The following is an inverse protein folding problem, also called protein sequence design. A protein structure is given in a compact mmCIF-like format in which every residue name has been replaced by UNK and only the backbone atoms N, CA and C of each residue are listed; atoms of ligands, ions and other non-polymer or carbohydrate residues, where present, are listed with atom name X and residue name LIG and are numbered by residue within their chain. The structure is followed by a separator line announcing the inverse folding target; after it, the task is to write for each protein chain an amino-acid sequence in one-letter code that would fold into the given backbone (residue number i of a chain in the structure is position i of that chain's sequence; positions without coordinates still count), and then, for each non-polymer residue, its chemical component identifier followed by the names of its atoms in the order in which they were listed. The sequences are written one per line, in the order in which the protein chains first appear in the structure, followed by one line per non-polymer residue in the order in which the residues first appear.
data_IF_741301304333
#
_entry.id   IF_741301304333
#
_cell.length_a   1.000
_cell.length_b   1.000
_cell.length_c   1.000
_cell.angle_alpha   90.00
_cell.angle_beta   90.00
_cell.angle_gamma   90.00
#
_symmetry.space_group_name_H-M   'P 1'
#
loop_
_entity.id
_entity.type
_entity.pdbx_description
1 polymer ?
#
# COMPACT_ATOMS: atom_id res chain seq x y z
N UNK A 1 4.95 14.97 -25.16
CA UNK A 1 4.75 16.06 -24.10
C UNK A 1 3.23 15.49 -23.28
N UNK A 2 3.32 15.44 -21.76
CA UNK A 2 2.29 15.34 -21.13
C UNK A 2 1.37 16.88 -20.62
N UNK A 3 0.24 17.07 -20.94
CA UNK A 3 -0.70 17.89 -20.89
C UNK A 3 -1.00 18.00 -19.43
N UNK A 4 -1.27 19.29 -18.80
CA UNK A 4 -2.08 19.64 -17.42
C UNK A 4 -3.20 18.62 -17.58
N UNK A 5 -3.97 18.48 -18.83
CA UNK A 5 -5.05 17.67 -18.37
C UNK A 5 -5.03 16.45 -18.45
N UNK A 6 -3.72 15.25 -19.25
CA UNK A 6 -3.38 14.26 -19.16
C UNK A 6 -2.56 14.10 -17.88
N UNK A 7 -1.95 15.03 -16.90
CA UNK A 7 -1.45 14.81 -15.95
C UNK A 7 -2.51 14.83 -14.42
N UNK A 8 -4.02 15.71 -14.92
CA UNK A 8 -4.67 15.49 -13.46
C UNK A 8 -5.81 14.15 -13.93
N UNK A 9 -5.76 13.62 -14.88
CA UNK A 9 -6.27 12.05 -14.75
C UNK A 9 -5.36 11.20 -14.06
N UNK A 10 -4.14 11.01 -14.26
CA UNK A 10 -2.36 10.24 -13.99
C UNK A 10 -2.96 10.89 -12.32
N UNK A 11 -3.13 11.70 -11.99
CA UNK A 11 -3.23 11.84 -10.54
C UNK A 11 -4.06 11.34 -10.10
N UNK A 12 -5.10 11.78 -10.60
CA UNK A 12 -6.69 11.61 -9.76
C UNK A 12 -7.19 10.23 -9.87
N UNK A 13 -7.03 9.62 -10.90
CA UNK A 13 -7.04 7.89 -10.95
C UNK A 13 -6.06 6.97 -9.73
N UNK A 14 -4.63 7.57 -9.90
CA UNK A 14 -4.05 7.20 -8.75
C UNK A 14 -3.96 7.33 -7.43
N UNK A 15 -4.86 8.39 -7.05
CA UNK A 15 -5.37 8.50 -5.71
C UNK A 15 -6.40 8.30 -5.66
N UNK A 16 -7.90 7.91 -6.12
CA UNK A 16 -8.47 7.36 -6.53
C UNK A 16 -8.70 5.67 -5.84
N UNK A 17 -7.60 5.05 -6.42
CA UNK A 17 -7.41 3.93 -6.74
C UNK A 17 -5.93 3.58 -5.23
N UNK A 18 -5.97 4.36 -4.40
CA UNK A 18 -4.54 4.52 -3.54
C UNK A 18 -4.44 3.19 -2.26
N UNK A 19 -5.83 3.02 -1.47
CA UNK A 19 -5.38 2.35 -0.71
C UNK A 19 -5.73 1.15 -1.48
N UNK A 20 -6.33 0.93 -2.75
CA UNK A 20 -6.39 -0.36 -3.68
C UNK A 20 -4.67 -0.82 -4.09
N UNK A 21 -4.38 0.44 -4.59
CA UNK A 21 -2.95 0.20 -4.88
C UNK A 21 -2.05 -0.16 -3.74
N UNK A 22 -2.10 0.01 -2.51
CA UNK A 22 -0.98 -0.81 -2.06
C UNK A 22 -1.31 -1.83 -1.46
N UNK A 23 -2.33 -2.49 -1.26
CA UNK A 23 -2.49 -4.03 -1.23
C UNK A 23 -2.28 -4.39 -2.59
N UNK A 24 -1.90 -4.24 -3.78
CA UNK A 24 -1.52 -4.58 -4.73
C UNK A 24 -0.28 -5.40 -4.69
N UNK A 25 0.12 -6.84 -5.33
CA UNK A 25 1.40 -7.40 -5.11
C UNK A 25 1.32 -7.64 -6.80
N UNK A 26 2.75 -7.82 -6.93
CA UNK A 26 3.71 -7.91 -8.11
C UNK A 26 2.86 -7.67 -9.39
N UNK A 27 2.34 -8.71 -10.25
CA UNK A 27 1.33 -8.32 -11.42
C UNK A 27 0.57 -7.17 -11.69
N UNK A 28 0.33 -7.62 -10.41
CA UNK A 28 -1.36 -6.66 -10.28
C UNK A 28 -1.09 -4.94 -10.11
N UNK A 29 0.11 -4.38 -9.54
CA UNK A 29 0.33 -3.42 -9.68
C UNK A 29 0.57 -2.84 -11.60
N UNK A 30 1.79 -3.60 -12.11
CA UNK A 30 2.02 -3.87 -13.51
C UNK A 30 0.64 -3.55 -14.14
N UNK A 31 -0.37 -4.40 -14.00
CA UNK A 31 -1.74 -4.55 -14.40
C UNK A 31 -2.76 -2.77 -14.36
N UNK A 32 -2.42 -2.43 -13.16
CA UNK A 32 -2.83 -0.85 -12.63
C UNK A 32 -2.54 0.19 -13.99
N UNK A 33 -1.31 0.36 -13.87
CA UNK A 33 -0.36 1.31 -14.39
C UNK A 33 -0.74 0.87 -16.04
N UNK A 34 -0.59 -0.21 -16.63
CA UNK A 34 -1.65 -0.55 -18.15
C UNK A 34 -2.69 -0.08 -17.99
N UNK A 35 -3.41 -0.49 -17.24
CA UNK A 35 -4.89 0.03 -17.28
C UNK A 35 -4.97 1.98 -17.11
N UNK A 36 -4.18 2.51 -16.70
CA UNK A 36 -4.42 3.74 -16.37
C UNK A 36 -3.78 4.01 -17.33
N UNK A 37 -2.65 3.95 -18.22
CA UNK A 37 -2.46 4.39 -19.53
C UNK A 37 -3.14 4.18 -20.45
N UNK A 38 -4.15 2.68 -20.75
CA UNK A 38 -4.93 2.74 -21.64
C UNK A 38 -6.19 3.62 -21.20
N UNK A 39 -6.43 4.18 -20.51
CA UNK A 39 -7.38 4.73 -20.04
C UNK A 39 -7.07 6.39 -20.60
N UNK A 40 -5.66 7.18 -20.15
CA UNK A 40 -5.15 8.23 -20.92
C UNK A 40 -5.20 7.92 -22.29
N UNK A 41 -4.73 7.04 -22.87
CA UNK A 41 -4.65 6.89 -24.45
C UNK A 41 -5.76 7.17 -25.06
N UNK A 42 -7.00 6.34 -24.38
CA UNK A 42 -8.26 6.14 -25.14
C UNK A 42 -8.90 8.03 -25.20
N UNK A 43 -8.68 8.95 -23.82
CA UNK A 43 -9.07 9.82 -23.73
C UNK A 43 -8.26 11.23 -24.73
N UNK A 44 -7.12 10.50 -24.41
CA UNK A 44 -6.15 12.38 -24.90
C UNK A 44 -5.74 11.70 -26.41
N UNK A 45 -5.90 10.30 -26.91
CA UNK A 45 -5.24 10.15 -28.34
C UNK A 45 -3.86 10.26 -28.17
N UNK A 46 -3.93 9.45 -27.12
CA UNK A 46 -2.01 9.02 -27.01
C UNK A 46 -1.30 8.04 -27.08
N UNK A 47 0.00 7.67 -27.47
CA UNK A 47 0.13 6.47 -27.47
C UNK A 47 1.29 5.57 -25.88
N UNK A 48 0.95 6.03 -24.56
CA UNK A 48 1.64 6.04 -23.67
C UNK A 48 1.34 4.80 -22.98
N UNK A 49 2.50 4.08 -22.27
CA UNK A 49 2.60 2.79 -21.71
C UNK A 49 2.52 2.82 -20.58
N UNK A 50 2.24 2.14 -19.69
CA UNK A 50 2.02 1.88 -18.25
C UNK A 50 3.03 2.11 -17.33
N UNK A 51 4.32 1.65 -17.92
CA UNK A 51 5.32 2.20 -17.23
C UNK A 51 6.05 3.58 -17.54
N UNK A 52 5.81 4.76 -18.86
CA UNK A 52 5.46 5.99 -18.94
C UNK A 52 4.49 6.53 -17.74
N UNK A 53 3.44 5.92 -17.25
CA UNK A 53 2.86 6.57 -16.75
C UNK A 53 3.36 6.70 -14.68
N UNK A 54 4.02 5.09 -14.81
CA UNK A 54 4.43 5.18 -13.35
C UNK A 54 5.80 6.25 -13.06
N UNK A 55 6.36 6.56 -14.63
CA UNK A 55 7.57 6.89 -14.31
C UNK A 55 7.59 8.44 -13.96
N UNK A 56 6.61 8.78 -14.69
CA UNK A 56 6.00 10.11 -14.44
C UNK A 56 5.08 10.34 -13.21
N UNK A 57 4.13 9.55 -12.90
CA UNK A 57 3.60 9.87 -11.93
C UNK A 57 5.02 9.83 -10.53
N UNK A 58 5.95 8.86 -10.21
CA UNK A 58 6.98 9.23 -9.56
C UNK A 58 8.03 10.18 -9.76
N UNK A 59 7.85 10.91 -10.55
CA UNK A 59 8.52 12.32 -11.40
C UNK A 59 8.42 13.25 -10.28
N UNK A 60 6.85 13.12 -10.50
CA UNK A 60 6.02 14.63 -9.91
C UNK A 60 5.87 13.97 -8.06
N UNK A 61 6.02 13.21 -8.00
CA UNK A 61 5.97 12.85 -6.19
C UNK A 61 7.36 13.35 -6.22
N UNK A 62 8.37 13.06 -6.36
CA UNK A 62 9.58 13.62 -6.18
C UNK A 62 9.67 14.99 -6.53
N UNK A 63 9.00 15.44 -7.33
CA UNK A 63 9.18 16.69 -7.56
C UNK A 63 8.55 17.88 -6.55
N UNK A 64 7.61 16.68 -6.20
CA UNK A 64 6.81 17.58 -5.07
C UNK A 64 7.14 17.62 -3.71
N UNK A 65 7.58 16.33 -3.48
CA UNK A 65 8.70 16.11 -1.88
C UNK A 65 9.77 17.34 -1.92
N UNK A 66 10.10 17.80 -3.24
CA UNK A 66 11.58 18.67 -3.51
C UNK A 66 11.46 19.92 -2.49
N UNK A 67 9.94 20.40 -3.12
CA UNK A 67 9.55 21.28 -2.82
C UNK A 67 8.65 21.62 -1.51
N UNK A 68 8.49 20.76 -0.87
CA UNK A 68 7.88 20.72 0.37
C UNK A 68 9.12 20.73 1.14
N UNK A 69 9.93 20.64 1.33
CA UNK A 69 11.52 20.17 1.50
C UNK A 69 12.14 21.83 1.70
N UNK A 70 11.89 22.69 0.55
CA UNK A 70 12.10 23.61 0.06
C UNK A 70 10.97 24.91 0.87
N UNK A 71 10.06 24.27 0.91
CA UNK A 71 8.93 25.37 2.12
C UNK A 71 9.39 25.61 3.32
N UNK A 72 9.99 23.85 4.01
CA UNK A 72 10.02 23.41 5.18
C UNK A 72 11.70 24.45 5.67
N UNK A 73 12.14 24.97 4.50
CA UNK A 73 13.74 25.66 4.67
C UNK A 73 14.48 24.77 4.91
N UNK A 74 14.27 23.54 4.67
CA UNK A 74 15.35 22.51 4.70
C UNK A 74 16.39 22.25 3.51
N UNK A 75 17.85 21.82 3.86
CA UNK A 75 18.90 22.25 2.50
C UNK A 75 18.79 21.50 1.84
N UNK A 76 17.67 20.11 1.75
CA UNK A 76 17.67 19.33 0.70
C UNK A 76 16.31 19.61 -0.21
N UNK A 77 15.89 20.72 0.09
CA UNK A 77 14.52 21.09 -0.82
C UNK A 77 15.51 22.04 -2.01
N UNK A 78 14.19 22.21 -3.02
CA UNK A 78 14.59 22.23 -4.20
C UNK A 78 13.51 23.06 -4.99
N UNK A 79 13.16 24.51 -5.43
CA UNK A 79 12.09 24.93 -5.90
C UNK A 79 12.73 24.37 -7.42
N UNK A 80 11.33 23.99 -8.31
CA UNK A 80 11.41 23.96 -9.35
C UNK A 80 10.17 24.46 -10.02
N UNK A 81 10.05 24.49 -11.40
CA UNK A 81 8.61 25.17 -12.33
C UNK A 81 7.70 24.05 -12.07
N UNK A 82 8.29 22.56 -12.38
CA UNK A 82 7.15 21.52 -12.06
C UNK A 82 6.69 21.08 -10.39
N UNK A 83 7.54 21.41 -9.57
CA UNK A 83 7.48 21.39 -8.29
C UNK A 83 6.27 22.44 -7.96
N UNK A 84 7.12 24.20 -8.37
CA UNK A 84 5.68 25.21 -7.83
C UNK A 84 4.77 24.79 -8.84
N UNK A 85 4.02 24.31 -9.98
CA UNK A 85 3.32 24.52 -10.54
C UNK A 85 1.83 23.49 -9.78
N UNK A 86 3.09 22.13 -9.60
CA UNK A 86 2.20 21.11 -8.89
C UNK A 86 2.10 21.25 -7.48
N UNK A 87 2.33 22.28 -7.09
CA UNK A 87 2.33 22.25 -5.13
C UNK A 87 1.18 22.90 -5.13
N UNK A 88 0.87 24.05 -5.95
CA UNK A 88 -0.86 24.47 -5.26
C UNK A 88 -1.59 23.94 -6.23
N UNK A 89 -1.58 23.76 -7.27
CA UNK A 89 -2.81 22.39 -8.00
C UNK A 89 -3.05 21.25 -7.30
N UNK A 90 -1.83 20.81 -6.11
CA UNK A 90 -2.04 19.61 -5.54
C UNK A 90 -2.13 19.93 -4.24
N UNK A 91 -2.11 20.72 -3.36
CA UNK A 91 -1.71 21.26 -2.20
C UNK A 91 -3.04 21.09 -1.64
N UNK A 92 -4.37 22.16 -2.62
CA UNK A 92 -5.43 22.04 -1.89
C UNK A 92 -6.36 20.87 -1.55
N UNK A 93 -5.43 19.34 -2.25
CA UNK A 93 -6.35 18.19 -1.80
C UNK A 93 -5.92 16.54 -1.87
N UNK A 94 -4.37 16.36 -2.32
CA UNK A 94 -3.99 15.16 -2.36
C UNK A 94 -2.77 14.41 -2.43
N UNK A 95 -1.23 14.80 -3.28
CA UNK A 95 -0.25 14.62 -2.78
C UNK A 95 0.66 14.27 -1.63
N UNK A 96 -0.02 14.95 -0.72
CA UNK A 96 0.39 15.18 0.55
C UNK A 96 -0.18 13.29 1.61
N UNK A 97 -1.08 12.68 1.11
CA UNK A 97 -1.32 11.91 1.86
C UNK A 97 -0.77 10.76 1.36
N UNK A 98 -0.30 10.40 -0.15
CA UNK A 98 0.05 9.26 -0.98
C UNK A 98 1.78 9.81 -0.44
N UNK A 99 2.40 10.65 -0.45
CA UNK A 99 3.98 11.22 0.29
C UNK A 99 4.45 10.41 0.98
N UNK A 100 2.72 11.03 2.14
CA UNK A 100 3.27 10.91 3.94
C UNK A 100 3.38 9.33 4.10
N UNK A 101 2.05 8.38 3.16
CA UNK A 101 2.20 6.96 3.50
C UNK A 101 3.26 5.92 2.59
N UNK A 102 4.04 6.56 1.44
CA UNK A 102 5.32 6.01 1.23
C UNK A 102 6.23 6.22 2.24
N UNK A 103 6.19 6.96 3.00
CA UNK A 103 6.93 7.88 4.10
C UNK A 103 6.87 6.71 5.12
N UNK A 104 6.13 6.70 5.21
CA UNK A 104 5.50 6.14 6.47
C UNK A 104 6.02 4.33 6.53
N UNK A 105 5.40 3.51 5.49
CA UNK A 105 5.85 2.44 5.14
C UNK A 105 6.99 2.01 4.53
N UNK A 106 8.01 3.37 4.58
CA UNK A 106 9.52 3.04 4.30
C UNK A 106 10.05 2.53 5.64
N UNK A 107 9.65 2.63 7.08
CA UNK A 107 10.14 2.51 8.46
C UNK A 107 9.84 0.93 9.08
N UNK A 108 8.69 0.60 8.70
CA UNK A 108 8.73 -0.86 9.08
C UNK A 108 8.70 -2.19 8.74
N UNK A 109 10.10 -2.30 9.00
CA UNK A 109 10.46 -3.65 8.32
C UNK A 109 11.24 -4.22 9.59
N UNK A 110 10.62 -5.34 10.07
CA UNK A 110 10.96 -6.10 11.65
C UNK A 110 10.91 -5.89 13.01
N UNK A 111 10.00 -5.90 13.78
CA UNK A 111 10.37 -6.28 15.24
C UNK A 111 9.67 -7.85 15.01
N UNK A 112 9.98 -8.57 14.91
CA UNK A 112 9.68 -9.77 16.01
C UNK A 112 9.97 -9.84 17.11
N UNK A 113 8.74 -10.13 17.90
CA UNK A 113 8.83 -10.14 19.11
C UNK A 113 7.55 -11.24 19.98
N UNK A 114 7.89 -12.31 20.29
CA UNK A 114 6.86 -13.08 21.06
C UNK A 114 6.54 -12.67 22.28
N UNK A 115 4.53 -13.61 22.53
CA UNK A 115 4.41 -13.02 23.20
C UNK A 115 5.14 -13.98 24.50
N UNK A 116 5.40 -12.83 25.72
CA UNK A 116 5.86 -13.64 26.89
C UNK A 116 4.57 -12.89 27.94
N UNK A 117 3.72 -13.67 28.72
CA UNK A 117 3.86 -13.48 29.88
C UNK A 117 3.25 -12.08 30.92
N UNK A 118 2.43 -12.05 31.49
CA UNK A 118 1.62 -12.63 33.01
C UNK A 118 0.70 -11.69 33.84
N UNK A 119 0.12 -11.77 34.65
CA UNK A 119 0.04 -12.93 35.37
C UNK A 119 -1.79 -12.64 35.98
N UNK A 120 -1.86 -13.77 37.52
CA UNK A 120 -3.33 -14.21 37.54
C UNK A 120 -3.65 -13.50 38.69
N UNK A 121 -4.92 -13.14 39.06
CA UNK A 121 -5.49 -13.10 40.34
C UNK A 121 -7.32 -13.12 40.38
N UNK A 122 -7.71 -14.08 41.05
CA UNK A 122 -9.28 -14.46 41.24
C UNK A 122 -9.19 -14.47 42.19
N UNK A 123 -10.80 -13.98 43.04
CA UNK A 123 -11.75 -15.12 43.69
C UNK A 123 -13.17 -15.66 43.07
N UNK A 124 -13.40 -17.21 43.23
CA UNK A 124 -13.72 -17.81 44.10
C UNK A 124 -15.29 -17.34 44.44
N UNK A 125 -16.37 -18.02 44.22
CA UNK A 125 -17.34 -19.42 44.01
C UNK A 125 -18.52 -19.34 44.14
N UNK A 126 -19.53 -20.50 43.95
CA UNK A 126 -19.36 -21.54 43.26
C UNK A 126 -20.81 -22.18 42.65
N UNK A 127 -21.03 -23.37 42.29
CA UNK A 127 -22.11 -24.42 42.46
C UNK A 127 -22.76 -24.28 41.22
N UNK A 128 -22.94 -25.49 40.75
CA UNK A 128 -24.35 -26.31 40.11
C UNK A 128 -23.47 -27.01 38.65
N UNK A 129 -23.73 -28.16 38.29
CA UNK A 129 -23.97 -29.46 38.30
C UNK A 129 -24.03 -29.93 37.03
N UNK A 130 -23.87 -31.40 36.31
CA UNK A 130 -24.42 -32.07 35.40
C UNK A 130 -24.63 -32.06 33.87
N UNK A 131 -23.60 -32.81 32.92
CA UNK A 131 -23.81 -34.38 32.77
C UNK A 131 -23.18 -34.72 31.49
N UNK A 132 -22.79 -35.94 31.80
CA UNK A 132 -21.82 -36.97 30.84
C UNK A 132 -22.58 -36.63 29.29
N UNK A 133 -21.70 -37.41 28.40
CA UNK A 133 -21.90 -38.36 27.55
C UNK A 133 -20.67 -39.00 26.65
N UNK A 134 -19.70 -39.83 26.65
CA UNK A 134 -19.65 -40.18 25.44
C UNK A 134 -20.17 -41.32 24.86
N UNK A 135 -20.01 -41.28 23.25
CA UNK A 135 -19.20 -42.91 23.39
C UNK A 135 -18.48 -43.43 21.97
N UNK A 136 -16.99 -43.99 22.16
CA UNK A 136 -16.82 -45.21 21.78
C UNK A 136 -16.56 -44.84 20.28
N UNK A 137 -15.29 -46.08 20.02
CA UNK A 137 -13.98 -46.02 18.80
C UNK A 137 -14.02 -47.03 17.34
N UNK A 138 -13.31 -46.54 16.35
CA UNK A 138 -13.16 -47.90 15.79
C UNK A 138 -12.44 -46.95 14.47
N UNK A 139 -11.17 -47.33 13.92
CA UNK A 139 -10.39 -48.85 13.87
C UNK A 139 -9.24 -48.57 12.73
N UNK A 140 -8.14 -49.62 12.61
CA UNK A 140 -7.04 -49.30 11.90
C UNK A 140 -7.05 -48.66 10.60
N UNK A 141 -5.23 -48.25 10.02
CA UNK A 141 -4.67 -48.70 8.64
C UNK A 141 -3.04 -48.31 8.95
N UNK A 142 -2.39 -49.10 8.76
CA UNK A 142 -0.59 -48.65 8.32
C UNK A 142 -1.25 -48.35 7.61
N UNK A 143 0.27 -47.66 7.08
CA UNK A 143 1.25 -48.64 6.10
C UNK A 143 2.93 -48.62 6.32
N UNK A 144 3.38 -49.46 5.99
CA UNK A 144 4.97 -49.56 5.82
C UNK A 144 5.16 -49.07 4.36
N UNK A 145 6.63 -48.40 3.70
CA UNK A 145 7.47 -49.54 3.89
C UNK A 145 9.01 -48.87 3.84
N UNK A 146 9.87 -49.17 4.39
CA UNK A 146 11.60 -49.29 4.47
C UNK A 146 11.79 -50.32 3.37
N UNK A 147 12.81 -49.73 2.29
CA UNK A 147 13.46 -51.04 1.48
C UNK A 147 15.22 -49.47 1.44
N UNK A 148 16.17 -49.88 1.63
CA UNK A 148 17.14 -50.47 1.45
C UNK A 148 18.26 -50.52 2.42
#
# INVERSE_FOLDING_TARGET
MWTDRQLQVLINERKNENDNFHELSGNMKHNFWKGLASKINLEFRTTYTGRQCKEKFNGLVRAYKKMQLYIDGQPKGKRSALGAKYYEEFSQQTIYDIAHEINTMSHTTTQSSSPLHSPICSPISPLCSHLLSSPTPFRHSSPTPYRL
#
